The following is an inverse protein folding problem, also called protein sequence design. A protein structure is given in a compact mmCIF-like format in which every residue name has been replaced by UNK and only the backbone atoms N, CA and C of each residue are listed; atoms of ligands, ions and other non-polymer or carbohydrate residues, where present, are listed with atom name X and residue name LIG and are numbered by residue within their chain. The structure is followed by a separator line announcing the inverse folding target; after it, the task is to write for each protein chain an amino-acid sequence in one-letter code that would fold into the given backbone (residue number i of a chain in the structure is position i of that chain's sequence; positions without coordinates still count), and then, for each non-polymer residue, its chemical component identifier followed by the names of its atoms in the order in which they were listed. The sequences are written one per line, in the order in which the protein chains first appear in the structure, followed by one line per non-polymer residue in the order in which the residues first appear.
data_IF_189839891809
#
_entry.id   IF_189839891809
#
_cell.length_a   1.000
_cell.length_b   1.000
_cell.length_c   1.000
_cell.angle_alpha   90.00
_cell.angle_beta   90.00
_cell.angle_gamma   90.00
#
_symmetry.space_group_name_H-M   'P 1'
#
loop_
_entity.id
_entity.type
_entity.pdbx_description
1 polymer ?
#
# COMPACT_ATOMS: atom_id res chain seq x y z
N UNK A 1 34.18 9.18 10.21
CA UNK A 1 32.96 9.26 10.03
C UNK A 1 32.33 9.36 8.96
N UNK A 2 32.99 8.78 7.85
CA UNK A 2 32.13 8.09 6.94
C UNK A 2 31.73 7.10 6.42
N UNK A 3 31.84 5.86 7.05
CA UNK A 3 31.49 4.89 7.15
C UNK A 3 29.84 4.71 7.74
N UNK A 4 29.19 5.07 8.94
CA UNK A 4 28.45 4.85 9.25
C UNK A 4 27.44 5.99 9.07
N UNK A 5 27.52 6.94 7.93
CA UNK A 5 26.63 7.34 6.89
C UNK A 5 25.89 7.01 5.96
N UNK A 6 27.26 6.03 5.09
CA UNK A 6 27.26 5.33 4.27
C UNK A 6 25.96 3.94 5.06
N UNK A 7 26.11 3.19 5.70
CA UNK A 7 25.68 2.27 6.14
C UNK A 7 24.43 2.20 6.26
N UNK A 8 23.81 3.68 7.55
CA UNK A 8 22.62 4.26 7.65
C UNK A 8 22.05 4.66 5.63
N UNK A 9 22.40 4.98 5.13
CA UNK A 9 21.65 5.65 3.70
C UNK A 9 21.33 3.79 3.00
N UNK A 10 21.95 3.34 2.94
CA UNK A 10 22.00 1.89 2.63
C UNK A 10 20.48 1.17 3.14
N UNK A 11 20.62 1.39 4.72
CA UNK A 11 19.50 0.64 5.95
C UNK A 11 17.90 1.58 5.27
N UNK A 12 18.26 2.68 4.64
CA UNK A 12 16.94 3.24 4.26
C UNK A 12 16.23 3.24 3.54
N UNK A 13 17.09 3.11 2.08
CA UNK A 13 16.97 2.56 0.94
C UNK A 13 15.88 1.31 0.82
N UNK A 14 16.61 0.52 1.53
CA UNK A 14 16.43 -1.23 1.39
C UNK A 14 15.02 -1.14 2.43
N UNK A 15 14.86 -0.18 3.66
CA UNK A 15 13.37 0.23 3.86
C UNK A 15 12.55 0.69 3.42
N UNK A 16 12.96 1.41 1.76
CA UNK A 16 12.07 2.01 1.66
C UNK A 16 11.46 1.38 0.44
N UNK A 17 12.51 0.24 -0.38
CA UNK A 17 12.10 -0.39 -1.40
C UNK A 17 10.83 -1.93 -0.69
N UNK A 18 11.25 -2.51 0.42
CA UNK A 18 10.28 -3.01 1.03
C UNK A 18 8.89 -2.42 1.46
N UNK A 19 9.11 -1.14 2.04
CA UNK A 19 7.75 -0.17 1.91
C UNK A 19 7.04 -0.39 0.65
N UNK A 20 7.74 0.10 -0.49
CA UNK A 20 7.15 -0.11 -1.99
C UNK A 20 6.56 -1.75 -2.31
N UNK A 21 7.70 -2.34 -1.73
CA UNK A 21 6.74 -3.99 -2.69
C UNK A 21 5.78 -4.20 -1.74
N UNK A 22 5.62 -3.98 -1.03
CA UNK A 22 4.95 -4.29 0.28
C UNK A 22 3.12 -3.50 -0.22
N UNK A 23 3.43 -2.62 -0.47
CA UNK A 23 2.55 -0.98 -0.76
C UNK A 23 1.91 -2.12 -2.11
N UNK A 24 2.71 -1.99 -3.00
CA UNK A 24 1.89 -3.09 -4.04
C UNK A 24 1.33 -4.32 -3.98
N UNK A 25 1.93 -4.78 -3.40
CA UNK A 25 1.89 -6.62 -2.97
C UNK A 25 -0.19 -5.99 -2.51
N UNK A 26 -0.59 -5.06 -1.61
CA UNK A 26 -1.10 -4.55 -0.88
C UNK A 26 -2.57 -4.31 -1.75
N UNK A 27 -1.88 -3.22 -2.49
CA UNK A 27 -2.79 -2.91 -3.78
C UNK A 27 -3.11 -3.80 -5.01
N UNK A 28 -2.61 -4.95 -5.10
CA UNK A 28 -3.05 -5.97 -5.98
C UNK A 28 -3.74 -7.06 -5.23
N UNK A 29 -3.67 -6.85 -4.15
CA UNK A 29 -4.60 -7.67 -3.27
C UNK A 29 -5.82 -7.10 -3.42
N UNK A 30 -6.45 -6.12 -3.05
CA UNK A 30 -7.19 -5.01 -2.97
C UNK A 30 -8.16 -4.98 -4.16
N UNK A 31 -7.05 -5.40 -5.45
CA UNK A 31 -7.50 -5.03 -6.79
C UNK A 31 -8.20 -6.24 -7.22
N UNK A 32 -7.95 -7.63 -6.33
CA UNK A 32 -8.90 -8.84 -7.08
C UNK A 32 -10.31 -8.87 -6.33
N UNK A 33 -10.57 -8.14 -5.72
CA UNK A 33 -11.91 -7.67 -5.51
C UNK A 33 -12.47 -6.25 -6.04
N UNK A 34 -12.06 -5.75 -6.95
CA UNK A 34 -12.32 -4.39 -7.62
C UNK A 34 -12.53 -4.96 -9.34
N UNK A 35 -13.83 -4.27 -9.68
CA UNK A 35 -14.16 -4.11 -11.13
C UNK A 35 -12.77 -3.59 -11.88
N UNK A 36 -12.80 -3.71 -12.66
CA UNK A 36 -11.70 -2.58 -14.08
C UNK A 36 -12.13 -0.98 -13.55
N UNK A 37 -13.31 -0.75 -13.75
CA UNK A 37 -12.90 0.80 -13.17
C UNK A 37 -12.70 1.02 -11.44
N UNK A 38 -13.30 0.59 -10.49
CA UNK A 38 -12.56 0.81 -9.39
C UNK A 38 -11.35 0.55 -9.15
N UNK A 39 -10.40 -0.20 -10.06
CA UNK A 39 -8.87 -1.17 -9.94
C UNK A 39 -8.72 0.69 -10.84
N UNK A 40 -8.83 1.45 -11.37
CA UNK A 40 -8.44 3.00 -12.09
C UNK A 40 -8.78 3.59 -11.04
N UNK A 41 -9.84 3.86 -10.09
CA UNK A 41 -9.43 3.79 -8.87
C UNK A 41 -8.67 4.23 -7.98
N UNK A 42 -8.56 3.14 -7.87
CA UNK A 42 -7.35 2.47 -6.77
C UNK A 42 -5.96 3.09 -7.14
N UNK A 43 -5.54 2.56 -8.03
CA UNK A 43 -4.44 2.98 -8.52
C UNK A 43 -4.04 4.02 -8.90
N UNK A 44 -5.56 4.99 -9.29
CA UNK A 44 -5.03 6.55 -9.60
C UNK A 44 -4.71 7.44 -8.62
N UNK A 45 -5.62 7.01 -6.95
CA UNK A 45 -5.25 7.30 -5.53
C UNK A 45 -6.97 8.54 -5.67
N UNK A 46 -7.82 8.72 -6.62
CA UNK A 46 -8.49 9.40 -6.63
C UNK A 46 -9.65 9.06 -6.47
N UNK A 47 -10.54 8.94 -5.06
CA UNK A 47 -11.86 8.69 -4.61
C UNK A 47 -11.78 7.21 -3.66
N UNK A 48 -12.33 6.47 -3.45
CA UNK A 48 -13.12 5.59 -2.71
C UNK A 48 -13.15 4.68 -3.56
N UNK A 49 -12.73 2.96 -3.09
CA UNK A 49 -13.08 1.89 -3.89
C UNK A 49 -13.97 0.75 -2.72
N UNK A 50 -14.63 -0.16 -3.10
CA UNK A 50 -14.69 -0.94 -1.78
C UNK A 50 -14.06 -2.12 -1.46
N UNK A 51 -14.03 -2.54 -0.05
CA UNK A 51 -12.66 -3.08 0.25
C UNK A 51 -13.97 -4.14 1.48
N UNK A 52 -13.66 -5.51 1.10
CA UNK A 52 -13.77 -6.27 1.89
C UNK A 52 -13.34 -5.90 3.56
N UNK A 53 -14.25 -6.20 4.73
CA UNK A 53 -13.79 -5.39 5.91
C UNK A 53 -12.70 -6.25 6.55
N UNK A 54 -12.29 -7.83 6.21
CA UNK A 54 -10.98 -8.82 6.49
C UNK A 54 -10.00 -7.91 5.91
N UNK A 55 -9.78 -7.63 4.46
CA UNK A 55 -8.64 -6.93 4.29
C UNK A 55 -8.75 -5.32 4.68
N UNK A 56 -9.89 -5.21 4.61
CA UNK A 56 -9.23 -3.75 5.42
C UNK A 56 -8.65 -3.41 6.83
N UNK A 57 -9.53 -4.16 7.48
CA UNK A 57 -8.61 -4.58 8.49
C UNK A 57 -7.23 -5.31 8.95
N UNK A 58 -7.37 -6.01 8.05
CA UNK A 58 -5.89 -6.96 7.87
C UNK A 58 -4.48 -6.32 7.42
N UNK A 59 -4.68 -4.66 6.25
CA UNK A 59 -4.00 -4.19 5.71
C UNK A 59 -4.08 -2.62 6.91
N UNK A 60 -4.71 -2.33 7.65
CA UNK A 60 -5.00 -1.35 8.74
C UNK A 60 -5.21 0.31 7.85
N UNK A 61 -5.74 -0.39 6.39
CA UNK A 61 -6.26 0.91 5.48
C UNK A 61 -7.38 1.73 6.57
N UNK A 62 -7.66 3.32 6.61
CA UNK A 62 -8.33 3.44 6.91
C UNK A 62 -9.88 3.97 5.98
N UNK A 63 -10.41 3.05 6.52
CA UNK A 63 -12.32 2.75 6.06
C UNK A 63 -13.32 3.40 5.97
N UNK A 64 -13.64 3.82 5.29
CA UNK A 64 -15.20 4.74 5.80
C UNK A 64 -16.03 3.68 5.84
N UNK A 65 -16.68 3.48 6.99
CA UNK A 65 -17.88 2.28 7.18
C UNK A 65 -18.81 3.21 6.43
N UNK A 66 -19.38 2.65 5.81
CA UNK A 66 -20.97 2.98 5.02
C UNK A 66 -22.17 2.42 5.99
N UNK A 67 -22.44 2.67 6.79
CA UNK A 67 -23.71 2.32 7.95
C UNK A 67 -24.88 2.39 7.20
#
# INVERSE_FOLDING_TARGET
MGTTISTLASKIASKQAYQEKKKLESLQRIARYLSTEEKEVLFSGNGFVRVPKEEAERMKIDAYLNT
#
